data_IF_731699220083
#
_entry.id   IF_731699220083
#
_cell.length_a   1.000
_cell.length_b   1.000
_cell.length_c   1.000
_cell.angle_alpha   90.00
_cell.angle_beta   90.00
_cell.angle_gamma   90.00
#
_symmetry.space_group_name_H-M   'P 1'
#
loop_
_entity.id
_entity.type
_entity.pdbx_description
1 polymer ?
#
# COMPACT_ATOMS: atom_id res chain seq x y z
N UNK A 1 -12.79 -15.48 -3.13
CA UNK A 1 -12.46 -14.60 -4.55
C UNK A 1 -12.04 -15.85 -5.08
N UNK A 2 -10.99 -16.06 -5.15
CA UNK A 2 -9.66 -16.95 -6.09
C UNK A 2 -11.08 -17.98 -6.84
N UNK A 3 -11.37 -18.88 -6.26
CA UNK A 3 -12.57 -19.38 -6.73
C UNK A 3 -13.09 -19.00 -8.02
N UNK A 4 -13.89 -17.73 -7.65
CA UNK A 4 -14.96 -17.32 -8.45
C UNK A 4 -14.39 -17.18 -9.52
N UNK A 5 -12.68 -16.40 -9.47
CA UNK A 5 -12.05 -16.06 -10.77
C UNK A 5 -11.18 -17.34 -11.75
N UNK A 6 -11.75 -18.44 -11.05
CA UNK A 6 -10.83 -19.73 -12.38
C UNK A 6 -12.28 -20.29 -12.79
N UNK A 7 -11.66 -20.27 -14.03
CA UNK A 7 -12.34 -20.99 -15.05
C UNK A 7 -12.78 -22.43 -14.89
N UNK A 8 -13.72 -22.88 -14.20
CA UNK A 8 -14.48 -24.35 -13.77
C UNK A 8 -14.58 -25.20 -15.27
N UNK A 9 -14.44 -25.04 -16.11
CA UNK A 9 -13.90 -25.92 -17.04
C UNK A 9 -12.61 -26.41 -17.36
N UNK A 10 -11.29 -26.01 -16.65
CA UNK A 10 -10.07 -26.18 -16.57
C UNK A 10 -9.55 -26.78 -14.80
N UNK A 11 -9.92 -27.99 -14.21
CA UNK A 11 -9.61 -28.33 -13.11
C UNK A 11 -8.40 -27.64 -12.43
N UNK A 12 -7.14 -27.80 -13.34
CA UNK A 12 -6.18 -28.08 -12.77
C UNK A 12 -5.79 -26.31 -12.83
N UNK A 13 -6.90 -25.74 -12.90
CA UNK A 13 -7.36 -24.06 -12.30
C UNK A 13 -7.56 -23.69 -10.80
N UNK A 14 -8.03 -24.51 -10.70
CA UNK A 14 -8.73 -24.81 -9.57
C UNK A 14 -7.58 -25.22 -7.98
N UNK A 15 -6.67 -26.10 -8.70
CA UNK A 15 -6.04 -26.72 -7.88
C UNK A 15 -4.87 -25.36 -7.60
N UNK A 16 -4.72 -24.28 -8.70
CA UNK A 16 -3.47 -23.90 -8.47
C UNK A 16 -4.21 -22.54 -7.44
N UNK A 17 -5.93 -22.63 -7.39
CA UNK A 17 -6.18 -21.49 -6.60
C UNK A 17 -5.85 -21.60 -5.32
N UNK A 18 -5.85 -22.79 -4.57
CA UNK A 18 -6.06 -23.37 -3.38
C UNK A 18 -5.20 -22.31 -2.26
N UNK A 19 -5.31 -22.03 -1.77
CA UNK A 19 -4.69 -21.55 -0.40
C UNK A 19 -5.02 -22.48 1.01
N UNK A 20 -3.82 -22.99 1.52
CA UNK A 20 -3.78 -23.35 2.93
C UNK A 20 -3.43 -22.58 3.99
N UNK A 21 -3.59 -23.00 5.07
CA UNK A 21 -3.36 -21.84 6.53
C UNK A 21 -1.95 -21.44 6.15
N UNK A 22 -1.08 -22.47 5.92
CA UNK A 22 0.12 -21.60 5.79
C UNK A 22 0.68 -20.71 4.79
N UNK A 23 -0.36 -20.53 3.91
CA UNK A 23 -0.27 -19.32 3.01
C UNK A 23 -0.42 -18.05 3.37
N UNK A 24 -1.41 -18.65 4.41
CA UNK A 24 -2.07 -17.53 4.98
C UNK A 24 -1.08 -16.17 5.44
N UNK A 25 0.08 -15.29 4.91
CA UNK A 25 0.75 -14.51 5.86
C UNK A 25 0.27 -12.85 5.47
N UNK A 26 0.64 -12.10 5.94
CA UNK A 26 0.54 -10.97 5.55
C UNK A 26 0.98 -9.99 4.22
N UNK A 27 2.07 -10.67 4.34
CA UNK A 27 2.34 -10.62 2.22
C UNK A 27 1.41 -10.91 1.34
N UNK A 28 0.81 -12.32 1.47
CA UNK A 28 -0.03 -13.01 0.55
C UNK A 28 -1.47 -12.43 0.84
N UNK A 29 -1.89 -11.54 2.01
CA UNK A 29 -3.03 -10.97 2.04
C UNK A 29 -2.71 -9.11 1.45
N UNK A 30 -1.63 -8.85 1.24
CA UNK A 30 -1.05 -7.51 0.72
C UNK A 30 -1.35 -7.68 -0.81
N UNK A 31 -0.70 -9.05 -0.89
CA UNK A 31 -0.53 -9.11 -2.73
C UNK A 31 -2.33 -9.53 -3.12
N UNK A 32 -2.98 -10.25 -2.61
CA UNK A 32 -4.05 -10.71 -2.83
C UNK A 32 -5.24 -9.22 -3.20
N UNK A 33 -4.87 -8.52 -1.85
CA UNK A 33 -5.63 -6.86 -1.87
C UNK A 33 -5.01 -6.30 -2.85
N UNK A 34 -3.98 -6.49 -3.52
CA UNK A 34 -3.35 -5.59 -4.73
C UNK A 34 -3.75 -6.19 -5.96
N UNK A 35 -4.37 -7.03 -5.74
CA UNK A 35 -5.13 -7.94 -7.50
C UNK A 35 -6.30 -7.41 -7.48
N UNK A 36 -7.36 -7.94 -5.83
CA UNK A 36 -8.93 -7.51 -5.91
C UNK A 36 -8.88 -5.99 -6.29
N UNK A 37 -8.27 -5.18 -5.60
CA UNK A 37 -8.36 -3.73 -5.83
C UNK A 37 -7.59 -3.00 -6.72
N UNK A 38 -6.87 -3.82 -7.71
CA UNK A 38 -5.93 -2.99 -9.08
C UNK A 38 -6.65 -1.76 -9.27
N UNK A 39 -6.53 -0.82 -9.56
CA UNK A 39 -6.62 0.60 -9.87
C UNK A 39 -7.50 1.67 -9.12
N UNK A 40 -7.83 0.86 -7.71
CA UNK A 40 -8.45 1.27 -6.62
C UNK A 40 -7.12 2.37 -5.75
N UNK A 41 -7.95 3.35 -4.73
CA UNK A 41 -7.09 4.11 -4.49
C UNK A 41 -6.59 3.63 -3.00
N UNK A 42 -6.49 2.55 -2.71
CA UNK A 42 -6.66 1.43 -1.45
C UNK A 42 -4.74 0.87 -1.51
N UNK A 43 -4.33 0.81 -1.94
CA UNK A 43 -3.36 0.26 -2.07
C UNK A 43 -2.19 1.05 -0.81
N UNK A 44 -1.63 2.46 -1.08
CA UNK A 44 -0.76 3.25 -0.20
C UNK A 44 -1.42 3.47 1.23
N UNK A 45 -2.81 3.23 1.28
CA UNK A 45 -3.05 3.01 2.45
C UNK A 45 -3.14 1.61 3.35
N UNK A 46 -3.08 0.79 2.52
CA UNK A 46 -3.17 -0.46 3.09
C UNK A 46 -1.36 -1.06 3.35
N UNK A 47 -0.60 -1.00 2.43
CA UNK A 47 0.78 -0.46 2.70
C UNK A 47 1.35 0.33 3.99
N UNK A 48 0.37 1.55 4.04
CA UNK A 48 1.04 2.13 5.45
C UNK A 48 0.49 1.51 6.71
N UNK A 49 -0.52 1.22 7.16
CA UNK A 49 -1.36 0.47 7.46
C UNK A 49 -0.24 -0.79 8.48
N UNK A 50 0.02 -1.49 7.41
CA UNK A 50 1.30 -2.55 7.78
C UNK A 50 2.60 -2.25 8.06
N UNK A 51 3.12 -1.38 7.86
CA UNK A 51 3.91 -0.77 7.87
C UNK A 51 4.97 -1.13 6.49
N UNK A 52 4.69 -1.22 5.64
CA UNK A 52 5.56 -1.72 4.32
C UNK A 52 5.14 -0.70 2.90
N UNK A 53 4.90 -0.11 3.37
CA UNK A 53 4.72 1.74 2.33
C UNK A 53 6.29 1.31 2.07
N UNK A 54 7.28 1.70 2.54
CA UNK A 54 9.00 2.04 2.18
C UNK A 54 9.74 0.66 1.66
N UNK A 55 9.38 -0.09 2.17
CA UNK A 55 9.90 -1.10 1.47
C UNK A 55 9.81 -1.59 0.47
N UNK A 56 8.14 -1.50 0.54
CA UNK A 56 7.56 -2.32 -1.26
C UNK A 56 7.48 -0.96 -2.43
N UNK A 57 8.13 0.16 -1.44
CA UNK A 57 8.10 1.27 -2.90
C UNK A 57 9.99 0.85 -3.36
N UNK A 58 10.82 0.69 -2.49
CA UNK A 58 12.24 0.57 -2.63
C UNK A 58 12.48 -0.81 -3.77
N UNK A 59 11.73 -1.85 -3.61
CA UNK A 59 11.43 -3.00 -4.41
C UNK A 59 10.85 -2.79 -5.40
N UNK A 60 9.56 -2.64 -5.56
CA UNK A 60 8.94 -2.59 -6.41
C UNK A 60 8.80 -1.63 -7.81
N UNK A 61 9.18 -0.05 -7.25
CA UNK A 61 9.56 1.38 -7.91
C UNK A 61 10.52 1.59 -8.13
N UNK A 62 10.85 1.76 -9.55
CA UNK A 62 12.77 2.32 -10.00
C UNK A 62 12.60 3.26 -10.01
N UNK A 63 11.39 4.23 -10.34
CA UNK A 63 11.43 5.66 -10.25
C UNK A 63 11.71 6.19 -8.86
N UNK A 64 10.94 5.94 -8.33
CA UNK A 64 10.93 6.48 -6.68
C UNK A 64 11.45 5.53 -5.90
N UNK A 65 12.41 4.57 -5.62
CA UNK A 65 12.97 3.78 -4.33
C UNK A 65 14.82 4.82 -4.12
N UNK A 66 15.23 5.65 -4.94
CA UNK A 66 16.32 6.42 -4.77
C UNK A 66 15.44 7.16 -4.13
N UNK A 67 14.32 7.84 -4.23
CA UNK A 67 13.65 9.46 -3.44
C UNK A 67 13.01 8.92 -2.32
N UNK A 68 12.58 7.81 -2.58
CA UNK A 68 12.05 7.18 -0.49
C UNK A 68 12.63 7.29 0.47
N UNK A 69 12.05 7.76 1.40
CA UNK A 69 12.70 8.18 2.68
C UNK A 69 11.81 7.69 3.64
N UNK A 70 12.33 7.48 5.29
CA UNK A 70 11.06 7.15 5.74
C UNK A 70 10.17 7.42 6.34
N UNK A 71 10.46 9.01 6.57
CA UNK A 71 9.33 10.23 6.71
C UNK A 71 8.44 10.46 5.62
N UNK A 72 8.45 9.80 4.48
CA UNK A 72 7.20 9.60 3.48
C UNK A 72 6.14 8.77 4.10
N UNK A 73 6.17 8.23 5.03
CA UNK A 73 5.10 7.89 5.42
C UNK A 73 3.89 8.39 6.26
N UNK A 74 4.28 9.98 6.10
CA UNK A 74 3.09 11.00 6.04
C UNK A 74 3.93 11.82 5.09
N UNK A 75 2.57 12.71 5.05
CA UNK A 75 2.65 13.24 3.81
C UNK A 75 2.56 15.22 4.51
N UNK A 76 3.54 15.84 3.61
CA UNK A 76 3.66 17.02 4.50
C UNK A 76 2.01 17.98 4.12
N UNK A 77 2.07 18.59 5.25
CA UNK A 77 0.72 19.50 6.01
C UNK A 77 0.81 20.55 4.24
N UNK A 78 -0.40 20.71 3.50
CA UNK A 78 -0.43 21.82 2.45
C UNK A 78 -0.33 23.21 3.03
N UNK A 79 0.19 23.87 2.52
CA UNK A 79 0.57 25.38 2.86
C UNK A 79 -0.41 25.83 3.23
N UNK A 80 -1.82 26.00 2.31
CA UNK A 80 -2.84 26.09 2.24
C UNK A 80 -3.47 26.15 3.49
N UNK A 81 -3.23 25.08 4.40
CA UNK A 81 -3.37 24.72 6.08
C UNK A 81 -2.90 25.54 6.96
N UNK A 82 -1.42 25.90 6.89
CA UNK A 82 -0.97 27.32 7.64
C UNK A 82 -1.55 28.77 7.03
N UNK A 83 -1.57 28.61 5.95
CA UNK A 83 -2.18 30.12 5.74
C UNK A 83 -3.87 30.41 6.35
N UNK A 84 -4.68 29.61 6.39
CA UNK A 84 -5.77 29.14 7.13
C UNK A 84 -5.57 29.73 8.70
N UNK A 85 -4.26 29.39 9.19
CA UNK A 85 -4.53 29.15 10.69
C UNK A 85 -3.62 30.49 11.50
N UNK A 86 -4.20 31.40 12.01
CA UNK A 86 -3.45 32.24 12.62
C UNK A 86 -2.30 32.43 13.01
N UNK A 87 -1.99 31.42 13.94
CA UNK A 87 -0.58 30.75 14.61
C UNK A 87 -0.12 29.72 13.96
N UNK A 88 0.09 29.47 12.70
CA UNK A 88 0.55 28.22 12.11
C UNK A 88 2.02 27.61 13.07
N UNK A 89 3.08 28.39 12.95
CA UNK A 89 4.60 28.30 14.06
C UNK A 89 3.69 26.85 15.22
N UNK A 90 2.87 27.25 15.55
CA UNK A 90 3.07 26.31 16.72
C UNK A 90 2.37 24.62 16.20
N UNK A 91 1.58 24.71 15.20
CA UNK A 91 1.27 23.31 14.66
C UNK A 91 2.48 22.63 14.16
N UNK A 92 3.74 23.26 13.04
CA UNK A 92 4.92 22.93 12.31
C UNK A 92 4.47 21.96 11.57
N UNK A 93 5.46 21.87 10.71
CA UNK A 93 5.47 20.69 9.37
C UNK A 93 5.93 19.24 9.85
N UNK A 94 5.60 18.38 9.65
CA UNK A 94 5.64 16.92 9.99
C UNK A 94 7.20 16.83 9.55
N UNK A 95 8.05 16.09 10.42
CA UNK A 95 9.36 15.58 10.49
C UNK A 95 9.66 15.63 8.80
N UNK A 96 10.90 15.94 8.41
CA UNK A 96 11.77 15.85 7.10
C UNK A 96 11.21 16.48 5.79
N UNK A 97 10.18 17.69 5.92
CA UNK A 97 9.60 18.48 5.23
C UNK A 97 9.73 19.69 4.97
#
# INVERSE_FOLDING_TARGET
>A
LRYRAVNHEKPEYEEAMKVTEADMTLDFILEERARELFGEWQRRLDLKRFGRLIDQVRIYNPDAKNNIKDYHIVRPIPQTQFDGMPDWTTLGQNDGY
#
